data_IF_129048428503
#
_entry.id   IF_129048428503
#
_cell.length_a   1.000
_cell.length_b   1.000
_cell.length_c   1.000
_cell.angle_alpha   90.00
_cell.angle_beta   90.00
_cell.angle_gamma   90.00
#
_symmetry.space_group_name_H-M   'P 1'
#
loop_
_entity.id
_entity.type
_entity.pdbx_description
1 polymer ?
#
# COMPACT_ATOMS: atom_id res chain seq x y z
N UNK A 1 5.79 2.50 30.07
CA UNK A 1 6.84 1.88 29.56
C UNK A 1 7.25 2.46 28.15
N UNK A 2 6.17 2.75 26.75
CA UNK A 2 6.58 3.17 25.84
C UNK A 2 7.14 4.19 25.29
N UNK A 3 7.23 4.98 26.21
CA UNK A 3 7.69 6.45 25.69
C UNK A 3 9.56 6.28 25.94
N UNK A 4 9.67 5.86 26.76
CA UNK A 4 11.51 5.62 26.82
C UNK A 4 11.94 4.24 25.76
N UNK A 5 11.12 3.85 25.40
CA UNK A 5 11.52 2.78 24.14
C UNK A 5 11.88 3.56 22.88
N UNK A 6 10.97 4.69 22.34
CA UNK A 6 10.93 5.18 21.39
C UNK A 6 11.92 6.25 21.38
N UNK A 7 12.56 7.02 22.47
CA UNK A 7 14.22 7.58 22.57
C UNK A 7 15.32 7.28 22.39
N UNK A 8 15.12 5.77 22.38
CA UNK A 8 16.36 5.16 22.47
C UNK A 8 16.38 4.42 21.19
N UNK A 9 15.66 4.42 20.24
CA UNK A 9 15.51 4.47 18.86
C UNK A 9 16.24 5.02 18.07
N UNK A 10 15.43 6.89 18.28
CA UNK A 10 16.24 7.64 17.99
C UNK A 10 17.49 8.19 17.62
N UNK A 11 18.85 7.48 18.80
CA UNK A 11 19.94 7.56 18.45
C UNK A 11 20.67 6.89 17.78
N UNK A 12 19.54 5.82 17.50
CA UNK A 12 20.14 4.89 16.63
C UNK A 12 20.53 4.95 14.90
N UNK A 13 21.81 4.38 14.42
CA UNK A 13 21.91 4.84 12.99
C UNK A 13 21.10 4.51 12.05
N UNK A 14 20.66 5.26 10.84
CA UNK A 14 19.31 5.25 10.33
C UNK A 14 19.25 3.90 9.20
N UNK A 15 19.75 3.05 9.43
CA UNK A 15 19.90 1.05 9.10
C UNK A 15 19.87 0.44 10.10
N UNK A 16 20.06 1.33 11.29
CA UNK A 16 19.99 -0.16 12.17
C UNK A 16 18.51 0.31 13.06
N UNK A 17 18.00 1.15 13.16
CA UNK A 17 16.53 1.60 13.00
C UNK A 17 15.77 1.21 12.14
N UNK A 18 15.99 1.24 10.94
CA UNK A 18 15.29 0.26 9.89
C UNK A 18 15.03 -1.26 9.92
N UNK A 19 16.83 -1.80 10.25
CA UNK A 19 16.63 -3.06 10.55
C UNK A 19 15.81 -4.01 11.57
N UNK A 20 15.83 -2.80 12.26
CA UNK A 20 15.01 -2.93 14.01
C UNK A 20 13.27 -2.82 13.28
N UNK A 21 12.94 -2.28 12.79
CA UNK A 21 11.75 -2.25 12.23
C UNK A 21 11.37 -3.32 11.57
N UNK A 22 12.23 -3.81 10.59
CA UNK A 22 11.75 -5.00 9.88
C UNK A 22 11.53 -5.69 10.95
N UNK A 23 12.06 -6.10 12.25
CA UNK A 23 11.92 -7.52 12.66
C UNK A 23 10.53 -7.38 13.21
N UNK A 24 9.62 -6.29 13.13
CA UNK A 24 8.30 -6.54 13.53
C UNK A 24 7.25 -7.38 12.47
N UNK A 25 7.56 -8.33 12.92
CA UNK A 25 6.54 -9.29 11.74
C UNK A 25 4.87 -8.19 11.40
N UNK A 26 4.46 -7.80 10.31
CA UNK A 26 3.29 -6.52 10.38
C UNK A 26 2.48 -7.82 10.72
N UNK A 27 1.53 -7.88 11.88
CA UNK A 27 0.58 -9.30 12.05
C UNK A 27 -0.37 -9.18 11.19
N UNK A 28 -1.09 -8.02 11.04
CA UNK A 28 -2.39 -7.95 9.81
C UNK A 28 -1.98 -8.56 8.82
N UNK A 29 -0.88 -8.11 8.44
CA UNK A 29 -0.64 -8.59 6.67
C UNK A 29 0.20 -9.65 6.53
N UNK A 30 0.83 -11.00 7.87
CA UNK A 30 1.10 -12.27 7.96
C UNK A 30 -0.83 -12.95 8.39
N UNK A 31 -1.56 -12.40 9.28
CA UNK A 31 -2.52 -13.04 9.09
C UNK A 31 -3.59 -13.16 7.85
N UNK A 32 -3.43 -11.74 6.85
CA UNK A 32 -4.54 -12.10 5.81
C UNK A 32 -3.22 -12.73 4.61
N UNK A 33 -2.51 -12.56 4.79
CA UNK A 33 -1.75 -12.88 3.19
C UNK A 33 -0.62 -14.08 4.05
N UNK A 34 -0.37 -14.63 5.02
CA UNK A 34 0.73 -15.79 5.21
C UNK A 34 0.09 -16.72 4.62
N UNK A 35 1.08 -17.64 3.58
CA UNK A 35 0.88 -18.61 2.88
C UNK A 35 -0.54 -18.50 1.75
N UNK A 36 -0.41 -17.45 1.02
CA UNK A 36 -1.03 -17.48 0.04
C UNK A 36 -0.01 -16.40 -1.27
N UNK A 37 -0.21 -16.52 -2.28
CA UNK A 37 0.70 -16.04 -3.19
C UNK A 37 0.22 -15.11 -3.98
N UNK A 38 0.53 -13.66 -4.27
CA UNK A 38 0.13 -12.15 -4.85
C UNK A 38 1.28 -11.54 -5.43
N UNK A 39 1.00 -10.38 -5.85
CA UNK A 39 1.47 -9.33 -6.11
C UNK A 39 1.38 -7.85 -4.94
N UNK A 40 3.12 -7.35 -5.35
CA UNK A 40 3.13 -6.24 -4.56
C UNK A 40 3.70 -5.05 -5.54
N UNK A 41 2.59 -4.25 -5.31
CA UNK A 41 2.55 -3.04 -6.58
C UNK A 41 3.54 -2.05 -5.75
N UNK A 42 4.41 -1.48 -6.86
CA UNK A 42 5.39 -0.22 -6.01
C UNK A 42 6.74 -0.77 -4.96
N UNK A 43 6.78 -2.57 -5.13
CA UNK A 43 7.36 -2.64 -3.97
C UNK A 43 8.93 -2.58 -3.59
N UNK A 44 9.29 -2.41 -2.73
CA UNK A 44 10.74 -1.62 -2.34
C UNK A 44 11.33 -2.63 -1.00
N UNK A 45 12.69 -2.68 -1.21
CA UNK A 45 13.50 -3.51 -0.32
C UNK A 45 13.49 -2.87 1.25
N UNK A 46 13.11 -1.41 0.91
CA UNK A 46 13.52 -0.73 2.71
C UNK A 46 11.95 -0.92 2.97
N UNK A 47 11.04 -1.39 2.41
CA UNK A 47 9.48 -1.55 2.85
C UNK A 47 9.13 -2.94 2.76
N UNK A 48 9.65 -3.92 2.74
CA UNK A 48 9.29 -5.05 2.50
C UNK A 48 8.15 -6.05 3.09
N UNK A 49 7.56 -6.55 2.60
CA UNK A 49 6.69 -7.55 3.68
C UNK A 49 7.15 -9.06 3.13
N UNK A 50 6.71 -9.77 4.71
CA UNK A 50 7.37 -11.58 4.71
C UNK A 50 6.00 -12.20 4.13
N UNK A 51 5.60 -11.58 3.06
CA UNK A 51 4.71 -12.20 2.00
C UNK A 51 5.31 -12.81 0.90
N UNK A 52 4.83 -14.01 -0.09
CA UNK A 52 4.93 -14.55 -1.24
C UNK A 52 4.33 -13.41 -2.25
N UNK A 53 5.45 -12.52 -2.67
CA UNK A 53 4.38 -11.49 -3.91
C UNK A 53 5.64 -11.35 -4.57
N UNK A 54 5.09 -11.23 -6.09
CA UNK A 54 5.75 -10.94 -7.61
C UNK A 54 5.98 -9.43 -7.02
N UNK A 55 7.05 -8.69 -7.49
CA UNK A 55 6.91 -6.92 -7.86
C UNK A 55 7.00 -6.50 -8.86
N UNK A 56 5.57 -6.08 -8.68
CA UNK A 56 5.02 -5.14 -10.19
C UNK A 56 5.80 -3.57 -10.12
N UNK A 57 6.15 -3.17 -10.90
CA UNK A 57 6.56 -1.62 -10.97
C UNK A 57 6.12 -0.59 -12.43
N UNK A 58 5.83 0.37 -12.65
CA UNK A 58 5.65 0.88 -13.83
C UNK A 58 6.84 1.24 -14.72
N UNK A 59 8.18 0.76 -13.74
CA UNK A 59 9.47 1.28 -14.44
C UNK A 59 10.44 -0.18 -13.99
N UNK A 60 11.13 -0.15 -15.50
CA UNK A 60 12.32 -1.24 -14.79
C UNK A 60 13.37 -0.84 -14.41
N UNK A 61 13.76 0.44 -14.52
CA UNK A 61 14.81 1.14 -14.62
C UNK A 61 15.38 1.03 -13.10
N UNK A 62 16.82 0.83 -12.40
CA UNK A 62 17.14 0.69 -11.42
C UNK A 62 17.73 1.73 -11.32
N UNK A 63 18.00 3.05 -11.48
CA UNK A 63 18.36 4.26 -11.72
C UNK A 63 17.52 5.30 -11.44
N UNK A 64 16.26 5.17 -10.83
CA UNK A 64 15.03 5.78 -10.33
C UNK A 64 15.74 6.84 -9.14
N UNK A 65 15.22 7.40 -8.68
CA UNK A 65 15.19 8.63 -7.37
C UNK A 65 14.69 7.72 -6.51
N UNK A 66 13.70 7.01 -6.24
CA UNK A 66 13.03 5.63 -5.48
C UNK A 66 14.30 4.68 -5.38
N UNK A 67 14.25 4.00 -6.13
CA UNK A 67 16.24 2.86 -5.79
C UNK A 67 17.07 3.77 -5.35
N UNK A 68 17.30 4.91 -5.98
CA UNK A 68 18.39 5.27 -5.33
C UNK A 68 17.99 5.31 -3.53
N UNK A 69 16.96 5.61 -3.47
CA UNK A 69 16.70 6.19 -1.82
C UNK A 69 16.35 4.25 -1.43
N UNK A 70 15.74 3.87 -1.97
CA UNK A 70 15.77 2.28 -1.51
C UNK A 70 16.98 1.84 -1.34
N UNK A 71 18.25 2.03 -1.75
CA UNK A 71 19.52 1.41 -1.87
C UNK A 71 20.10 2.06 -0.62
N UNK A 72 20.04 3.61 -0.10
CA UNK A 72 20.24 4.50 0.77
C UNK A 72 19.96 3.50 1.99
N UNK A 73 18.64 3.01 1.85
CA UNK A 73 17.81 2.77 3.23
C UNK A 73 18.53 1.00 3.71
N UNK A 74 18.39 0.67 2.69
CA UNK A 74 18.41 -0.95 2.84
C UNK A 74 19.25 -1.37 2.31
N UNK A 75 20.80 -0.74 1.57
CA UNK A 75 21.39 -0.77 0.88
C UNK A 75 21.74 -2.01 0.00
N UNK A 76 20.24 -2.33 -0.78
CA UNK A 76 19.88 -2.67 -1.90
C UNK A 76 18.76 -1.92 -3.02
N UNK A 77 18.46 -2.21 -3.90
CA UNK A 77 17.28 -2.47 -4.69
C UNK A 77 16.30 -3.40 -5.05
N UNK A 78 15.48 -3.60 -4.93
CA UNK A 78 14.48 -4.54 -5.09
C UNK A 78 14.18 -4.68 -7.08
N UNK A 79 14.40 -5.91 -7.50
CA UNK A 79 14.06 -6.16 -8.91
C UNK A 79 12.62 -5.49 -9.31
N UNK A 80 12.51 -5.42 -10.41
CA UNK A 80 11.02 -5.48 -10.94
C UNK A 80 10.94 -6.95 -11.66
N UNK A 81 9.48 -7.62 -11.64
CA UNK A 81 9.24 -8.86 -11.75
C UNK A 81 8.61 -8.75 -13.49
N UNK A 82 7.59 -7.98 -13.15
CA UNK A 82 6.44 -7.30 -14.03
C UNK A 82 6.80 -5.94 -14.12
N UNK A 83 7.22 -5.42 -15.44
CA UNK A 83 6.53 -3.94 -15.73
C UNK A 83 5.49 -4.07 -16.27
N UNK A 84 4.52 -2.89 -15.63
CA UNK A 84 3.13 -2.57 -16.00
C UNK A 84 2.71 -1.20 -15.32
N UNK A 85 1.45 -0.25 -15.71
CA UNK A 85 0.92 0.54 -14.93
C UNK A 85 0.33 -0.37 -13.55
N UNK A 86 0.36 -0.02 -12.27
CA UNK A 86 -0.22 -0.53 -11.31
C UNK A 86 -2.10 -0.07 -11.65
N UNK A 87 -2.53 0.32 -12.44
CA UNK A 87 -4.15 0.41 -12.89
C UNK A 87 -4.78 -0.67 -14.28
N UNK A 88 -3.92 -1.40 -14.62
CA UNK A 88 -3.86 -2.16 -15.49
C UNK A 88 -3.30 -2.59 -16.00
N UNK A 89 -3.17 -4.07 -14.85
CA UNK A 89 -2.55 -5.10 -14.92
C UNK A 89 -2.19 -6.42 -15.67
N UNK A 90 -1.49 -6.50 -16.57
CA UNK A 90 -1.19 -8.10 -16.98
C UNK A 90 -1.33 -9.32 -16.67
N UNK A 91 -2.72 -9.50 -16.15
CA UNK A 91 -2.58 -10.61 -15.52
C UNK A 91 -4.60 -10.67 -15.74
N UNK A 92 -4.84 -12.05 -15.74
CA UNK A 92 -6.21 -12.55 -15.47
C UNK A 92 -7.28 -12.12 -14.83
N UNK A 93 -8.27 -12.08 -14.44
CA UNK A 93 -9.17 -12.09 -13.70
C UNK A 93 -9.02 -13.10 -12.22
N UNK A 94 -9.06 -12.94 -11.13
CA UNK A 94 -8.78 -13.17 -9.88
C UNK A 94 -7.79 -14.64 -10.23
N UNK A 95 -6.63 -14.12 -10.81
CA UNK A 95 -5.40 -15.29 -10.79
C UNK A 95 -4.23 -14.84 -9.61
N UNK A 96 -4.56 -13.98 -8.86
CA UNK A 96 -3.51 -13.94 -7.86
C UNK A 96 -4.46 -13.98 -6.09
N UNK A 97 -4.05 -14.62 -5.32
CA UNK A 97 -4.66 -14.50 -3.59
C UNK A 97 -4.82 -13.04 -3.57
N UNK A 98 -3.95 -12.21 -3.68
CA UNK A 98 -4.03 -10.58 -2.94
C UNK A 98 -3.21 -10.13 -3.93
N UNK A 99 -3.36 -8.65 -3.94
CA UNK A 99 -3.16 -7.50 -4.29
C UNK A 99 -2.28 -6.93 -3.31
N UNK A 100 -1.02 -6.28 -2.95
CA UNK A 100 -0.45 -5.55 -1.74
C UNK A 100 -0.02 -4.14 -2.34
N UNK A 101 -0.19 -3.17 -2.05
CA UNK A 101 0.75 -2.03 -2.23
C UNK A 101 0.80 -0.91 -0.93
N UNK A 102 2.18 -0.35 -0.97
CA UNK A 102 2.18 0.59 0.54
C UNK A 102 3.01 1.51 0.03
N UNK A 103 2.29 2.98 0.79
CA UNK A 103 2.47 4.12 -0.13
C UNK A 103 2.78 4.22 -1.67
N UNK A 104 1.34 4.11 -2.36
CA UNK A 104 1.82 3.34 -3.80
C UNK A 104 0.30 4.25 -4.53
N UNK A 105 -1.26 3.70 -3.79
CA UNK A 105 -2.17 4.51 -4.16
C UNK A 105 -2.37 6.39 -4.23
N UNK A 106 -1.90 6.93 -3.73
CA UNK A 106 -1.84 8.51 -3.17
C UNK A 106 -1.13 8.83 -4.68
N UNK A 107 -0.58 7.96 -5.10
CA UNK A 107 0.43 8.68 -6.55
C UNK A 107 -0.47 8.09 -7.97
N UNK A 108 -1.84 7.47 -7.75
CA UNK A 108 -3.18 7.32 -9.10
C UNK A 108 -3.84 8.70 -8.98
N UNK A 109 -3.69 9.42 -10.44
CA UNK A 109 -4.73 10.64 -10.57
C UNK A 109 -6.08 9.77 -10.19
N UNK A 110 -6.37 8.22 -10.56
CA UNK A 110 -7.31 8.33 -10.70
C UNK A 110 -7.34 6.91 -9.19
N UNK A 111 -7.48 6.54 -8.32
CA UNK A 111 -7.17 5.33 -7.40
C UNK A 111 -7.97 4.87 -7.30
N UNK A 112 -9.48 5.24 -8.07
CA UNK A 112 -11.01 4.15 -8.36
C UNK A 112 -10.62 3.23 -9.03
N UNK A 113 -10.14 3.45 -10.54
CA UNK A 113 -9.56 2.84 -11.15
C UNK A 113 -8.69 1.75 -11.09
N UNK A 114 -7.25 2.18 -9.81
CA UNK A 114 -6.28 1.31 -9.24
C UNK A 114 -7.18 0.15 -8.18
N UNK A 115 -7.83 0.93 -7.36
CA UNK A 115 -8.62 -0.08 -6.81
C UNK A 115 -9.54 -1.35 -7.37
N UNK A 116 -10.47 -0.77 -8.04
CA UNK A 116 -10.97 -1.76 -9.16
C UNK A 116 -10.45 -2.33 -10.44
N UNK A 117 -8.70 -2.44 -10.55
CA UNK A 117 -8.01 -3.08 -10.87
C UNK A 117 -7.09 -4.15 -10.01
N UNK A 118 -7.19 -3.81 -8.86
CA UNK A 118 -6.62 -4.69 -8.10
C UNK A 118 -8.03 -5.80 -7.34
N UNK A 119 -9.06 -5.15 -7.55
CA UNK A 119 -10.50 -6.17 -7.11
C UNK A 119 -10.29 -7.21 -8.25
N UNK A 120 -10.36 -7.20 -9.68
CA UNK A 120 -10.07 -7.38 -10.43
C UNK A 120 -9.17 -8.82 -10.45
N UNK A 121 -7.97 -8.53 -9.81
CA UNK A 121 -6.80 -9.68 -10.66
C UNK A 121 -6.76 -10.51 -8.78
N UNK A 122 -7.28 -9.98 -8.25
CA UNK A 122 -7.28 -10.29 -6.51
C UNK A 122 -8.08 -11.38 -6.35
N UNK A 123 -8.32 -12.44 -5.81
CA UNK A 123 -9.61 -13.71 -5.19
C UNK A 123 -9.89 -13.60 -4.34
N UNK A 124 -8.92 -13.00 -3.49
CA UNK A 124 -9.09 -12.96 -2.22
C UNK A 124 -9.43 -11.68 -1.20
N UNK A 125 -7.70 -10.51 -1.37
CA UNK A 125 -7.73 -9.52 -0.44
C UNK A 125 -6.82 -9.02 -1.15
N UNK A 126 -6.59 -7.39 -1.00
CA UNK A 126 -6.37 -6.11 -1.24
C UNK A 126 -5.78 -6.16 -0.29
N UNK A 127 -4.56 -5.54 0.22
CA UNK A 127 -3.88 -5.64 1.04
C UNK A 127 -3.14 -3.66 0.92
N UNK A 128 -3.48 -2.84 1.71
CA UNK A 128 -2.85 -1.19 1.85
C UNK A 128 -2.42 -1.22 2.77
N UNK A 129 -1.25 -0.28 2.49
CA UNK A 129 -0.46 0.62 3.80
C UNK A 129 -1.01 1.95 2.89
N UNK A 130 -1.54 3.13 3.45
CA UNK A 130 -2.24 4.23 2.66
C UNK A 130 -1.41 5.64 3.58
N UNK A 131 -0.97 6.48 3.22
CA UNK A 131 -0.38 7.31 4.41
C UNK A 131 -1.53 8.56 4.74
N UNK A 132 -1.02 8.15 5.91
CA UNK A 132 -2.13 9.51 6.52
C UNK A 132 -2.04 10.81 7.21
N UNK A 133 -3.07 12.17 6.52
CA UNK A 133 -2.73 13.33 6.77
C UNK A 133 -1.39 13.80 7.39
N UNK A 134 -2.10 13.57 8.53
CA UNK A 134 -1.57 14.12 9.68
C UNK A 134 -0.27 13.73 10.22
N UNK A 135 0.29 12.42 9.37
CA UNK A 135 1.67 12.04 9.91
C UNK A 135 2.68 12.14 8.62
N UNK A 136 2.11 12.69 7.24
CA UNK A 136 2.92 12.65 6.47
C UNK A 136 3.25 14.14 6.03
N UNK A 137 4.12 14.62 5.18
CA UNK A 137 4.27 15.69 4.45
C UNK A 137 3.09 16.39 4.11
N UNK A 138 2.11 16.07 4.08
CA UNK A 138 0.60 16.22 3.56
C UNK A 138 -0.36 16.58 4.62
N UNK A 139 0.53 17.13 5.71
CA UNK A 139 -0.58 17.67 6.48
C UNK A 139 -0.85 19.56 6.88
N UNK A 140 -0.35 19.82 5.96
CA UNK A 140 -1.34 20.88 5.43
C UNK A 140 -2.26 20.46 4.43
N UNK A 141 -2.40 19.87 3.97
CA UNK A 141 -2.91 19.82 2.41
C UNK A 141 -5.01 19.44 3.30
N UNK A 142 -5.68 19.90 2.52
CA UNK A 142 -7.41 19.49 2.81
C UNK A 142 -7.38 17.22 2.42
N UNK A 143 -7.92 17.18 2.99
CA UNK A 143 -8.13 15.79 2.60
C UNK A 143 -9.10 15.92 1.47
N UNK A 144 -8.82 14.90 0.15
CA UNK A 144 -9.68 14.83 -0.76
C UNK A 144 -11.32 14.00 -0.62
N UNK A 145 -12.02 15.19 -1.22
CA UNK A 145 -13.59 14.67 -1.31
C UNK A 145 -13.80 13.37 -2.15
N UNK A 146 -14.56 12.40 -1.60
CA UNK A 146 -14.95 11.17 -1.71
C UNK A 146 -15.81 11.73 -3.44
N UNK A 147 -16.21 12.09 -3.41
CA UNK A 147 -16.69 13.07 -4.54
C UNK A 147 -16.29 13.47 -5.52
N UNK A 148 -15.17 14.51 -5.03
CA UNK A 148 -13.84 14.47 -6.24
C UNK A 148 -12.92 13.48 -6.80
N UNK A 149 -12.81 12.29 -6.20
CA UNK A 149 -12.32 10.65 -7.01
C UNK A 149 -13.45 10.32 -7.73
N UNK A 150 -14.47 10.20 -7.28
CA UNK A 150 -15.81 10.17 -8.00
C UNK A 150 -15.73 10.63 -9.15
N UNK A 151 -15.80 11.87 -9.40
CA UNK A 151 -15.94 12.51 -10.74
C UNK A 151 -14.69 12.66 -11.49
N UNK A 152 -13.07 12.48 -10.93
CA UNK A 152 -11.85 12.33 -11.76
C UNK A 152 -12.46 10.53 -12.41
N UNK A 153 -13.10 9.32 -11.79
CA UNK A 153 -13.17 8.56 -12.29
C UNK A 153 -14.12 8.46 -13.32
N UNK A 154 -15.41 9.09 -13.13
CA UNK A 154 -16.07 9.07 -14.22
C UNK A 154 -15.46 9.41 -15.77
N UNK A 155 -14.77 11.07 -15.42
CA UNK A 155 -14.27 11.51 -16.14
C UNK A 155 -13.03 11.03 -16.98
N UNK A 156 -12.47 9.92 -16.27
CA UNK A 156 -11.22 9.30 -16.92
C UNK A 156 -9.89 9.96 -17.01
N UNK A 157 -10.22 10.92 -15.98
CA UNK A 157 -9.10 11.70 -15.43
C UNK A 157 -7.39 11.02 -15.59
N UNK A 158 -6.48 11.39 -16.43
CA UNK A 158 -5.22 10.75 -16.42
C UNK A 158 -3.80 12.14 -16.22
N UNK A 159 -2.79 11.70 -15.21
CA UNK A 159 -1.80 12.66 -15.72
C UNK A 159 -0.10 11.90 -15.73
N UNK A 160 0.29 12.07 -16.08
CA UNK A 160 1.63 11.16 -16.10
C UNK A 160 2.82 12.17 -15.19
N UNK A 161 1.80 13.05 -14.11
CA UNK A 161 2.99 13.59 -13.20
C UNK A 161 2.92 12.93 -12.15
N UNK A 162 4.06 12.64 -11.51
CA UNK A 162 4.48 12.13 -10.27
C UNK A 162 4.16 12.75 -8.71
N UNK A 163 3.48 12.55 -8.40
CA UNK A 163 2.74 13.73 -6.99
C UNK A 163 1.90 12.86 -6.31
N UNK A 164 1.91 13.19 -5.13
CA UNK A 164 0.55 12.71 -4.10
C UNK A 164 -0.73 13.22 -4.80
N UNK A 165 -1.79 12.73 -5.33
CA UNK A 165 -2.93 13.23 -6.17
C UNK A 165 -4.09 13.21 -4.94
N UNK A 166 -4.09 12.15 -4.02
CA UNK A 166 -5.01 12.11 -3.48
C UNK A 166 -4.36 12.24 -1.74
N UNK A 167 -5.28 12.70 -0.98
CA UNK A 167 -4.35 13.04 0.52
C UNK A 167 -5.81 12.02 1.87
N UNK A 168 -5.33 11.58 2.57
CA UNK A 168 -6.51 10.66 3.01
C UNK A 168 -6.53 10.51 4.80
N UNK A 169 -7.06 10.76 5.32
CA UNK A 169 -7.73 9.56 6.58
C UNK A 169 -7.98 8.42 6.40
N UNK A 170 -8.25 7.72 7.43
CA UNK A 170 -8.63 6.15 7.86
C UNK A 170 -9.97 6.33 7.19
N UNK A 171 -10.67 7.46 8.05
CA UNK A 171 -11.93 7.40 7.66
C UNK A 171 -12.70 7.46 6.24
N UNK A 172 -11.70 8.47 5.37
CA UNK A 172 -11.98 9.04 3.78
C UNK A 172 -11.90 8.13 3.14
N UNK A 173 -10.75 7.17 3.63
CA UNK A 173 -10.88 6.12 2.65
C UNK A 173 -11.20 4.82 2.60
N UNK A 174 -12.03 4.55 3.86
CA UNK A 174 -12.84 3.43 4.19
C UNK A 174 -14.28 3.88 3.42
N UNK A 175 -14.33 5.36 3.63
CA UNK A 175 -16.01 5.72 2.79
C UNK A 175 -15.82 5.91 1.36
N UNK A 176 -14.33 6.28 0.56
CA UNK A 176 -14.36 5.55 -0.34
C UNK A 176 -14.52 3.81 -0.97
N UNK A 177 -13.86 3.23 -0.44
CA UNK A 177 -14.13 1.78 -0.12
C UNK A 177 -15.73 1.72 -0.16
N UNK A 178 -16.24 1.89 0.62
CA UNK A 178 -17.46 2.06 0.24
C UNK A 178 -18.84 2.35 -0.38
N UNK A 179 -18.61 3.48 -1.22
CA UNK A 179 -18.66 4.07 -1.76
C UNK A 179 -18.64 3.67 -3.30
N UNK A 180 -17.33 2.73 -3.97
CA UNK A 180 -16.80 1.98 -4.95
C UNK A 180 -17.67 0.28 -4.80
N UNK A 181 -18.29 0.01 -3.53
CA UNK A 181 -19.03 -0.95 -2.93
C UNK A 181 -17.88 -1.97 -3.10
N UNK A 182 -16.59 -1.61 -2.15
CA UNK A 182 -15.32 -2.77 -1.83
C UNK A 182 -15.79 -2.62 -0.31
N UNK A 183 -15.55 -3.98 -0.12
CA UNK A 183 -15.83 -4.48 1.58
C UNK A 183 -14.66 -4.39 2.29
N UNK A 184 -14.45 -3.43 3.13
CA UNK A 184 -13.39 -3.20 4.05
C UNK A 184 -13.34 -4.25 5.40
N UNK A 185 -12.59 -5.04 5.23
CA UNK A 185 -12.67 -6.13 6.74
C UNK A 185 -11.81 -5.68 7.99
N UNK A 186 -10.77 -5.00 7.96
CA UNK A 186 -10.02 -4.26 8.77
C UNK A 186 -9.71 -3.13 8.38
N UNK A 187 -9.24 -2.47 9.34
CA UNK A 187 -8.27 -1.51 9.10
C UNK A 187 -7.05 -1.12 10.67
N UNK A 188 -5.95 -0.65 10.13
CA UNK A 188 -4.98 -0.61 11.89
C UNK A 188 -4.36 0.91 11.38
N UNK A 189 -5.23 1.84 12.28
CA UNK A 189 -4.46 3.40 12.71
C UNK A 189 -4.11 3.63 13.71
N UNK A 190 -2.62 3.87 14.03
CA UNK A 190 -2.05 4.22 12.80
C UNK A 190 -1.22 2.39 12.39
N UNK A 191 -0.44 2.46 11.34
CA UNK A 191 -0.23 1.24 10.69
C UNK A 191 0.89 1.26 11.80
N UNK A 192 1.34 -0.16 11.78
CA UNK A 192 2.62 -0.80 12.84
C UNK A 192 3.55 -0.99 12.14
N UNK A 193 4.05 -0.96 11.14
CA UNK A 193 5.16 -0.87 10.15
C UNK A 193 5.88 0.14 10.07
N UNK A 194 5.59 1.08 9.71
CA UNK A 194 5.95 2.51 9.58
C UNK A 194 5.32 3.43 10.54
N UNK A 195 4.17 3.89 10.68
CA UNK A 195 3.60 4.41 11.55
C UNK A 195 2.94 6.17 10.97
N UNK A 196 3.11 6.02 9.93
CA UNK A 196 2.94 7.02 9.15
C UNK A 196 1.89 6.92 7.76
N UNK A 197 1.38 5.82 8.32
CA UNK A 197 -0.16 5.37 7.36
C UNK A 197 -0.88 5.05 8.58
N UNK A 198 -1.94 4.35 7.33
CA UNK A 198 -3.07 3.55 8.56
C UNK A 198 -2.77 1.65 7.32
N UNK A 199 -3.47 0.80 7.57
CA UNK A 199 -3.41 -0.44 7.27
C UNK A 199 -4.61 -0.47 7.11
N UNK A 200 -5.18 -0.68 5.53
CA UNK A 200 -6.53 -1.72 5.14
C UNK A 200 -6.51 -2.58 4.96
N UNK A 201 -7.59 -3.71 4.99
CA UNK A 201 -7.91 -4.74 4.49
C UNK A 201 -9.36 -5.42 3.70
N UNK A 202 -9.16 -5.33 2.13
CA UNK A 202 -10.32 -5.09 1.67
C UNK A 202 -10.50 -6.70 1.10
N UNK A 203 -11.78 -7.51 1.21
CA UNK A 203 -11.90 -8.88 1.04
C UNK A 203 -12.42 -8.32 -0.65
N UNK A 204 -12.25 -9.18 -1.57
CA UNK A 204 -12.54 -9.38 -2.98
C UNK A 204 -13.77 -10.57 -3.49
N UNK A 205 -13.95 -11.69 -2.58
CA UNK A 205 -14.84 -12.53 -2.59
C UNK A 205 -15.76 -12.81 -0.87
N UNK A 206 -17.18 -13.20 -0.80
CA UNK A 206 -17.68 -13.43 0.43
C UNK A 206 -16.81 -14.24 0.96
N UNK A 207 -16.14 -15.17 0.56
CA UNK A 207 -15.57 -16.18 1.58
C UNK A 207 -15.11 -15.51 2.52
N UNK A 208 -13.87 -14.81 1.88
CA UNK A 208 -13.09 -13.78 2.70
C UNK A 208 -13.13 -13.04 4.01
N UNK A 209 -14.39 -12.63 3.35
CA UNK A 209 -15.02 -11.65 4.76
C UNK A 209 -15.15 -12.42 6.27
N UNK A 210 -15.50 -13.82 5.99
CA UNK A 210 -15.81 -14.02 7.01
C UNK A 210 -14.54 -15.10 8.00
N UNK A 211 -13.68 -15.05 7.69
CA UNK A 211 -12.16 -15.95 8.42
C UNK A 211 -11.16 -15.55 8.34
N UNK A 212 -10.72 -14.88 8.91
CA UNK A 212 -8.83 -14.55 9.27
C UNK A 212 -8.89 -15.32 9.72
N UNK A 213 -7.65 -16.25 8.79
CA UNK A 213 -6.72 -17.79 9.32
C UNK A 213 -6.17 -17.30 10.87
N UNK A 214 -6.93 -18.62 11.95
CA UNK A 214 -6.54 -18.58 13.24
C UNK A 214 -4.92 -18.89 13.47
#
# INVERSE_FOLDING_TARGET
MGALRNRAVAVLPLRLRWWLGQRREYEIAVRYLGGLSGVEIGGSAHNRFPVDAINIDRYAQMDTIYKDEERRLSGRALAVDIVAPGDDLPLEDKSVDFVLASHVIEHFPDPIKALLEWERVASKYIFLVVPHRDRTFDSDRALTPVDELIERHASGFTSDEDRHWSVWSCESFVELCQRIGLKVVETEDPDKKVGNGFAIVIATDSESALSPRS
#
